data_IF_690933658330
#
_entry.id   IF_690933658330
#
_cell.length_a   1.000
_cell.length_b   1.000
_cell.length_c   1.000
_cell.angle_alpha   90.00
_cell.angle_beta   90.00
_cell.angle_gamma   90.00
#
_symmetry.space_group_name_H-M   'P 1'
#
loop_
_entity.id
_entity.type
_entity.pdbx_description
1 polymer ?
#
# COMPACT_ATOMS: atom_id res chain seq x y z
N UNK A 1 17.72 -8.61 -40.98
CA UNK A 1 18.06 -8.40 -39.38
C UNK A 1 17.96 -10.09 -38.84
N UNK A 2 18.36 -10.00 -37.86
CA UNK A 2 18.79 -10.89 -37.12
C UNK A 2 17.84 -11.37 -36.01
N UNK A 3 17.12 -12.63 -35.79
CA UNK A 3 16.53 -12.54 -34.52
C UNK A 3 17.33 -12.75 -33.18
N UNK A 4 17.03 -12.22 -31.58
CA UNK A 4 17.69 -12.01 -31.49
C UNK A 4 18.05 -13.51 -30.49
N UNK A 5 16.89 -14.42 -30.64
CA UNK A 5 16.16 -15.39 -29.96
C UNK A 5 17.15 -16.59 -29.95
N UNK A 6 17.25 -16.82 -31.79
CA UNK A 6 17.79 -18.21 -32.48
C UNK A 6 18.65 -18.07 -33.62
N UNK A 7 19.24 -16.32 -32.92
CA UNK A 7 20.35 -16.00 -34.33
C UNK A 7 19.88 -16.25 -35.72
N UNK A 8 19.12 -16.88 -36.13
CA UNK A 8 18.86 -16.74 -37.65
C UNK A 8 18.83 -16.00 -38.79
N UNK A 9 20.21 -15.99 -39.32
CA UNK A 9 20.30 -14.64 -40.18
C UNK A 9 19.30 -15.19 -41.67
N UNK A 10 18.20 -14.86 -42.14
CA UNK A 10 17.68 -14.75 -43.82
C UNK A 10 16.41 -15.18 -43.78
N UNK A 11 16.07 -13.97 -44.95
CA UNK A 11 15.37 -13.41 -46.07
C UNK A 11 13.75 -14.21 -46.40
N UNK A 12 13.51 -15.36 -45.76
CA UNK A 12 12.00 -15.45 -45.85
C UNK A 12 11.64 -15.65 -44.43
N UNK A 13 12.19 -15.21 -43.25
CA UNK A 13 11.23 -15.41 -41.82
C UNK A 13 10.88 -13.94 -41.85
N UNK A 14 9.20 -13.54 -41.60
CA UNK A 14 9.02 -11.98 -41.34
C UNK A 14 9.87 -12.13 -39.83
N UNK A 15 10.39 -10.81 -39.73
CA UNK A 15 10.59 -10.53 -38.00
C UNK A 15 10.07 -9.01 -37.30
N UNK A 16 9.90 -9.36 -36.10
CA UNK A 16 9.34 -8.38 -35.55
C UNK A 16 10.01 -7.41 -35.00
N UNK A 17 9.56 -6.18 -34.39
CA UNK A 17 9.89 -5.67 -33.29
C UNK A 17 9.34 -5.67 -32.00
N UNK A 18 9.75 -5.70 -31.46
CA UNK A 18 9.01 -5.61 -29.82
C UNK A 18 8.76 -4.29 -29.46
N UNK A 19 7.47 -3.87 -29.20
CA UNK A 19 6.66 -2.81 -28.67
C UNK A 19 7.50 -2.35 -27.20
N UNK A 20 8.29 -3.03 -26.54
CA UNK A 20 8.79 -2.89 -25.23
C UNK A 20 10.01 -2.53 -25.23
N UNK A 21 10.94 -3.68 -25.61
CA UNK A 21 12.31 -3.03 -25.83
C UNK A 21 13.21 -3.64 -26.74
N UNK A 22 12.10 -3.14 -27.90
CA UNK A 22 12.73 -2.77 -29.51
C UNK A 22 13.78 -4.06 -29.89
N UNK A 23 13.82 -5.16 -29.28
CA UNK A 23 14.88 -6.45 -30.13
C UNK A 23 14.23 -7.08 -30.67
N UNK A 24 14.42 -7.80 -31.73
CA UNK A 24 14.30 -8.29 -33.08
C UNK A 24 14.20 -9.54 -32.77
N UNK A 25 12.55 -10.30 -33.15
CA UNK A 25 12.63 -11.42 -33.09
C UNK A 25 11.89 -12.39 -34.85
N UNK A 26 12.11 -13.75 -34.98
CA UNK A 26 11.43 -14.34 -35.64
C UNK A 26 10.11 -14.41 -35.57
N UNK A 27 9.29 -14.72 -36.50
CA UNK A 27 8.02 -15.14 -36.46
C UNK A 27 8.10 -16.51 -35.36
N UNK A 28 8.66 -17.36 -35.63
CA UNK A 28 9.02 -18.79 -34.69
C UNK A 28 9.16 -18.77 -33.42
N UNK A 29 10.18 -17.87 -32.72
CA UNK A 29 10.64 -17.11 -31.37
C UNK A 29 9.19 -16.10 -30.79
N UNK A 30 8.51 -15.92 -31.79
CA UNK A 30 7.08 -14.95 -30.83
C UNK A 30 6.29 -15.43 -30.66
N UNK A 31 5.76 -15.31 -29.52
CA UNK A 31 4.03 -15.77 -29.26
C UNK A 31 2.89 -15.33 -30.10
N UNK A 32 3.20 -14.93 -30.76
CA UNK A 32 1.94 -14.85 -31.92
C UNK A 32 1.09 -16.09 -32.69
N UNK A 33 0.14 -15.81 -32.40
CA UNK A 33 -0.82 -16.61 -33.05
C UNK A 33 -0.63 -16.52 -34.82
N UNK A 34 -1.25 -18.06 -35.42
CA UNK A 34 -1.54 -17.44 -36.63
C UNK A 34 -2.15 -16.00 -37.32
N UNK A 35 -3.23 -16.41 -36.51
CA UNK A 35 -4.13 -14.59 -36.49
C UNK A 35 -3.46 -13.29 -36.43
N UNK A 36 -2.50 -13.47 -35.28
CA UNK A 36 -1.68 -12.37 -34.63
C UNK A 36 -1.11 -12.16 -36.00
N UNK A 37 -0.05 -13.17 -36.50
CA UNK A 37 1.18 -12.96 -37.46
C UNK A 37 0.50 -12.13 -38.83
N UNK A 38 -0.82 -12.82 -39.84
CA UNK A 38 -1.28 -12.24 -40.11
C UNK A 38 -1.97 -11.21 -39.97
N UNK A 39 -2.74 -10.61 -39.11
CA UNK A 39 -2.60 -8.90 -38.25
C UNK A 39 -1.49 -8.25 -38.62
N UNK A 40 -0.52 -8.80 -37.89
CA UNK A 40 0.65 -7.92 -38.13
C UNK A 40 1.24 -7.64 -39.60
N UNK A 41 1.32 -8.68 -40.56
CA UNK A 41 1.86 -8.53 -41.73
C UNK A 41 0.58 -7.55 -42.69
N UNK A 42 -0.53 -7.35 -42.27
CA UNK A 42 -1.33 -6.56 -42.78
C UNK A 42 -0.96 -4.99 -42.74
N UNK A 43 0.00 -4.87 -42.56
CA UNK A 43 0.34 -3.36 -42.04
C UNK A 43 -0.64 -2.27 -41.54
N UNK A 44 -1.71 -2.07 -40.96
CA UNK A 44 -2.10 -2.12 -40.26
C UNK A 44 -2.05 -2.00 -38.75
N UNK A 45 -1.55 -1.01 -38.51
CA UNK A 45 -0.34 -0.83 -36.79
C UNK A 45 -1.48 -0.33 -36.04
N UNK A 46 -2.15 -1.73 -35.59
CA UNK A 46 -3.10 -1.18 -34.23
C UNK A 46 -2.74 -2.49 -33.22
N UNK A 47 -2.09 -3.69 -34.09
CA UNK A 47 -1.60 -4.88 -32.68
C UNK A 47 -0.20 -4.35 -32.46
N UNK A 48 0.31 -4.33 -30.86
CA UNK A 48 1.03 -4.37 -30.46
C UNK A 48 1.92 -5.75 -30.31
N UNK A 49 2.81 -5.76 -30.35
CA UNK A 49 3.96 -7.02 -30.56
C UNK A 49 4.80 -6.81 -29.25
N UNK A 50 4.81 -8.10 -28.54
CA UNK A 50 5.78 -8.33 -27.58
C UNK A 50 5.94 -9.32 -27.12
N UNK A 51 7.59 -9.19 -27.00
CA UNK A 51 8.33 -10.71 -26.83
C UNK A 51 8.13 -11.32 -25.61
N UNK A 52 8.79 -13.18 -25.32
CA UNK A 52 8.29 -13.31 -24.46
C UNK A 52 9.02 -13.22 -23.29
N UNK A 53 9.80 -12.42 -22.96
CA UNK A 53 10.78 -11.63 -21.72
C UNK A 53 9.70 -11.25 -21.22
N UNK A 54 8.95 -10.13 -22.46
CA UNK A 54 7.84 -8.60 -21.89
C UNK A 54 7.07 -9.36 -21.46
N UNK A 55 6.68 -10.37 -22.24
CA UNK A 55 5.03 -10.99 -21.77
C UNK A 55 4.89 -11.55 -20.65
N UNK A 56 5.97 -12.50 -19.94
CA UNK A 56 6.39 -13.10 -18.90
C UNK A 56 6.50 -12.13 -17.68
N UNK A 57 7.09 -11.39 -17.70
CA UNK A 57 7.29 -10.44 -16.74
C UNK A 57 6.14 -9.14 -16.59
N UNK A 58 5.63 -9.13 -17.60
CA UNK A 58 4.31 -8.30 -17.45
C UNK A 58 3.52 -9.20 -16.88
N UNK A 59 3.26 -10.48 -17.01
CA UNK A 59 2.36 -11.31 -16.25
C UNK A 59 2.82 -11.28 -14.70
N UNK A 60 4.05 -11.51 -14.12
CA UNK A 60 4.42 -11.40 -12.98
C UNK A 60 3.99 -10.27 -12.31
N UNK A 61 4.39 -8.91 -13.02
CA UNK A 61 4.50 -7.49 -12.73
C UNK A 61 2.69 -7.49 -11.93
N UNK A 62 1.74 -8.51 -12.68
CA UNK A 62 0.14 -7.89 -12.44
C UNK A 62 -0.21 -8.91 -11.74
N UNK A 63 0.82 -10.08 -11.57
CA UNK A 63 0.91 -10.86 -10.30
C UNK A 63 0.83 -10.36 -8.94
N UNK A 64 2.33 -9.83 -9.27
CA UNK A 64 2.34 -9.41 -8.09
C UNK A 64 1.57 -8.12 -7.34
N UNK A 65 1.38 -7.15 -8.62
CA UNK A 65 0.70 -5.71 -8.01
C UNK A 65 -1.10 -6.32 -7.93
N UNK A 66 -1.32 -7.32 -7.89
CA UNK A 66 -2.76 -8.36 -7.33
C UNK A 66 -2.35 -8.43 -6.13
N UNK A 67 -1.22 -8.93 -5.38
CA UNK A 67 -1.20 -9.10 -4.12
C UNK A 67 -1.03 -8.05 -3.17
N UNK A 68 -0.07 -6.81 -3.45
CA UNK A 68 0.29 -5.72 -3.29
C UNK A 68 -1.05 -5.42 -2.92
N UNK A 69 -2.04 -4.84 -3.71
CA UNK A 69 -3.05 -4.69 -3.65
C UNK A 69 -4.12 -5.03 -2.34
N UNK A 70 -4.08 -6.16 -2.31
CA UNK A 70 -5.33 -7.33 -1.21
C UNK A 70 -3.84 -6.93 0.11
N UNK A 71 -2.75 -7.00 0.12
CA UNK A 71 -2.14 -6.47 1.17
C UNK A 71 -2.31 -4.79 1.80
N UNK A 72 -2.49 -4.26 0.56
CA UNK A 72 -2.82 -2.77 1.00
C UNK A 72 -4.35 -2.18 1.37
N UNK A 73 -5.33 -3.25 0.95
CA UNK A 73 -6.44 -3.28 1.38
C UNK A 73 -6.75 -3.64 2.58
N UNK A 74 -5.59 -4.88 3.30
CA UNK A 74 -5.46 -5.54 4.48
C UNK A 74 -5.23 -4.53 5.55
N UNK A 75 -3.79 -3.48 5.06
CA UNK A 75 -3.55 -2.60 6.28
C UNK A 75 -4.35 -1.56 6.10
N UNK A 76 -5.25 -1.26 5.24
CA UNK A 76 -6.15 -0.23 5.85
C UNK A 76 -7.02 -0.78 6.29
N UNK A 77 -7.66 -1.94 6.46
CA UNK A 77 -8.92 -2.54 7.57
C UNK A 77 -7.77 -2.64 8.93
N UNK A 78 -6.81 -2.45 8.76
CA UNK A 78 -6.42 -2.57 10.34
C UNK A 78 -5.76 -1.09 10.90
N UNK A 79 -5.63 -0.20 9.76
CA UNK A 79 -5.64 1.28 10.48
C UNK A 79 -6.78 1.27 10.33
N UNK A 80 -7.73 1.79 10.19
CA UNK A 80 -9.12 1.97 10.63
C UNK A 80 -9.71 1.29 11.96
N UNK A 81 -9.53 0.07 12.09
CA UNK A 81 -9.75 -0.54 13.33
C UNK A 81 -9.02 -0.05 14.45
N UNK A 82 -7.26 0.27 14.14
CA UNK A 82 -6.60 0.66 15.04
C UNK A 82 -7.45 2.54 15.53
N UNK A 83 -7.93 3.21 14.53
CA UNK A 83 -8.63 4.16 14.68
C UNK A 83 -9.85 4.11 15.32
N UNK A 84 -10.66 3.24 15.62
CA UNK A 84 -11.71 3.37 16.42
C UNK A 84 -11.29 2.32 17.67
N UNK A 85 -9.94 1.32 17.95
CA UNK A 85 -9.95 1.42 19.42
C UNK A 85 -9.59 2.28 20.34
N UNK A 86 -8.94 3.42 19.81
CA UNK A 86 -8.41 4.35 20.56
C UNK A 86 -9.08 5.10 20.88
N UNK A 87 -10.17 4.81 22.21
CA UNK A 87 -11.21 5.12 22.88
C UNK A 87 -10.55 6.47 24.09
N UNK A 88 -10.78 7.98 23.53
CA UNK A 88 -10.70 8.66 24.24
C UNK A 88 -11.28 8.95 25.90
N UNK A 89 -12.26 7.96 25.69
CA UNK A 89 -13.57 7.91 26.80
C UNK A 89 -12.78 7.78 28.45
N UNK A 90 -11.80 6.62 28.20
CA UNK A 90 -11.41 6.80 29.36
C UNK A 90 -10.22 7.12 30.29
N UNK A 91 -9.62 8.30 29.28
CA UNK A 91 -8.98 8.84 30.00
C UNK A 91 -9.85 10.60 30.63
N UNK A 92 -10.78 10.68 30.42
CA UNK A 92 -11.62 11.24 30.33
C UNK A 92 -12.57 11.25 31.58
N UNK A 93 -12.72 10.34 31.91
CA UNK A 93 -13.64 9.77 33.28
C UNK A 93 -12.91 10.01 33.97
N UNK A 94 -11.31 9.19 33.67
CA UNK A 94 -10.42 9.49 35.08
C UNK A 94 -9.84 10.61 35.19
N UNK A 95 -9.84 11.74 34.38
CA UNK A 95 -9.20 13.32 34.65
C UNK A 95 -10.64 13.66 35.78
N UNK A 96 -12.05 12.84 35.31
CA UNK A 96 -13.00 13.84 36.34
C UNK A 96 -12.88 13.47 37.39
N UNK A 97 -12.59 12.26 37.95
CA UNK A 97 -12.87 11.71 39.11
C UNK A 97 -10.79 12.32 39.65
N UNK A 98 -10.21 12.39 39.03
CA UNK A 98 -8.77 12.83 39.76
C UNK A 98 -9.44 14.52 40.05
N UNK A 99 -10.01 15.50 39.32
CA UNK A 99 -10.30 16.63 39.55
C UNK A 99 -11.36 16.85 41.19
N UNK A 100 -12.33 16.07 41.06
CA UNK A 100 -13.28 15.56 42.52
C UNK A 100 -12.64 15.30 43.46
N UNK A 101 -11.51 14.15 43.45
CA UNK A 101 -10.73 13.91 44.65
C UNK A 101 -9.77 15.23 44.52
N UNK A 102 -8.97 15.85 43.88
CA UNK A 102 -8.54 17.23 44.42
C UNK A 102 -9.25 18.60 45.12
N UNK A 103 -9.71 18.60 44.60
CA UNK A 103 -10.95 19.35 45.08
C UNK A 103 -11.59 18.84 46.78
N UNK A 104 -11.87 17.56 46.55
CA UNK A 104 -12.50 17.65 48.16
C UNK A 104 -10.74 17.35 49.22
N UNK A 105 -9.80 17.08 48.94
CA UNK A 105 -8.46 17.42 49.46
C UNK A 105 -8.21 18.38 49.88
N UNK A 106 -8.24 19.48 48.66
CA UNK A 106 -8.31 21.11 49.22
C UNK A 106 -9.09 21.69 50.22
N UNK A 107 -10.55 21.48 49.58
CA UNK A 107 -11.35 21.71 50.98
C UNK A 107 -11.31 20.97 52.47
N UNK A 108 -10.81 19.60 52.33
CA UNK A 108 -9.95 18.64 53.91
C UNK A 108 -9.24 19.37 54.17
N UNK A 109 -8.23 20.12 53.44
CA UNK A 109 -6.76 20.76 54.27
C UNK A 109 -7.22 22.51 54.22
N UNK A 110 -8.05 22.96 53.85
CA UNK A 110 -8.67 23.98 54.28
C UNK A 110 -9.30 24.53 55.97
N UNK A 111 -10.31 23.07 55.84
CA UNK A 111 -10.73 23.13 57.21
C UNK A 111 -9.98 22.46 58.12
N UNK A 112 -8.56 21.66 57.99
CA UNK A 112 -7.94 21.33 59.47
C UNK A 112 -6.81 22.78 59.40
N UNK A 113 -6.26 23.69 58.77
CA UNK A 113 -5.81 24.73 58.80
C UNK A 113 -6.38 25.55 59.67
N UNK A 114 -7.99 25.84 58.95
CA UNK A 114 -8.48 26.90 60.14
C UNK A 114 -8.86 25.96 61.53
N UNK A 115 -8.90 25.04 61.73
CA UNK A 115 -9.37 24.34 63.12
C UNK A 115 -7.69 24.42 64.18
N UNK A 116 -6.71 24.11 63.21
CA UNK A 116 -5.16 24.84 63.89
C UNK A 116 -5.10 25.80 64.07
N UNK A 117 -5.72 27.10 63.11
CA UNK A 117 -5.51 28.45 63.70
C UNK A 117 -6.44 28.80 64.94
N UNK A 118 -7.60 28.30 64.80
CA UNK A 118 -8.19 28.28 65.85
C UNK A 118 -7.94 27.81 67.31
N UNK A 119 -7.48 26.90 67.06
CA UNK A 119 -6.46 26.69 68.49
C UNK A 119 -5.46 27.09 68.68
N UNK A 120 -4.69 27.78 67.77
CA UNK A 120 -4.03 28.51 68.46
C UNK A 120 -4.14 29.96 68.86
N UNK A 121 -5.53 30.48 68.76
CA UNK A 121 -5.76 31.18 69.94
C UNK A 121 -6.33 30.86 70.77
N UNK A 122 -6.88 30.10 71.05
CA UNK A 122 -7.33 29.59 72.51
C UNK A 122 -6.01 29.44 73.25
N UNK A 123 -4.76 29.24 73.17
CA UNK A 123 -3.96 28.50 73.93
C UNK A 123 -2.87 29.87 73.95
N UNK A 124 -3.18 31.01 73.92
CA UNK A 124 -2.17 32.07 74.30
C UNK A 124 -2.99 33.40 75.01
#
# INVERSE_FOLDING_TARGET
MQCTNCESKGNNKTHYKCDSCAVIYCIKCSNLTVTEERCVALKERKLKVFCNTCLSDNSTIMSNNRKLKKENDRLKEKLNEISFNSEPNNMSEELERLKKEHESNMTKLELELKAQSELNITLN
#
